data_IF_592302650630
#
_entry.id   IF_592302650630
#
_cell.length_a   1.000
_cell.length_b   1.000
_cell.length_c   1.000
_cell.angle_alpha   90.00
_cell.angle_beta   90.00
_cell.angle_gamma   90.00
#
_symmetry.space_group_name_H-M   'P 1'
#
loop_
_entity.id
_entity.type
_entity.pdbx_description
1 polymer ?
#
# COMPACT_ATOMS: atom_id res chain seq x y z
N UNK A 1 -28.09 8.53 -15.33
CA UNK A 1 -27.26 8.44 -13.94
C UNK A 1 -27.40 7.14 -13.25
N UNK A 2 -26.35 6.45 -12.76
CA UNK A 2 -26.75 5.52 -12.17
C UNK A 2 -26.46 5.61 -10.58
N UNK A 3 -27.88 5.04 -9.94
CA UNK A 3 -28.12 5.36 -8.83
C UNK A 3 -27.42 4.32 -8.05
N UNK A 4 -26.27 3.99 -8.12
CA UNK A 4 -25.11 2.86 -7.27
C UNK A 4 -23.85 3.61 -7.21
N UNK A 5 -23.48 2.96 -6.11
CA UNK A 5 -21.72 3.79 -5.17
C UNK A 5 -21.06 3.76 -6.78
N UNK A 6 -20.16 5.41 -6.69
CA UNK A 6 -19.40 5.12 -7.72
C UNK A 6 -17.85 5.26 -6.86
N UNK A 7 -16.95 3.86 -7.48
CA UNK A 7 -16.22 3.23 -6.95
C UNK A 7 -14.63 4.00 -7.55
N UNK A 8 -14.34 5.27 -7.28
CA UNK A 8 -12.95 5.71 -7.81
C UNK A 8 -12.12 4.95 -7.30
N UNK A 9 -11.31 4.24 -7.10
CA UNK A 9 -10.38 3.54 -6.57
C UNK A 9 -10.35 2.36 -5.24
N UNK A 10 -10.29 1.20 -5.13
CA UNK A 10 -9.91 0.45 -4.16
C UNK A 10 -8.47 0.55 -3.70
N UNK A 11 -8.46 0.73 -2.38
CA UNK A 11 -7.12 0.72 -1.22
C UNK A 11 -7.17 -0.35 -0.59
N UNK A 12 -5.81 -1.38 -0.52
CA UNK A 12 -5.47 -1.97 0.55
C UNK A 12 -3.64 -1.36 1.25
N UNK A 13 -3.52 -1.39 2.78
CA UNK A 13 -2.87 -1.35 3.42
C UNK A 13 -2.45 -2.46 3.40
N UNK A 14 -0.86 -3.02 3.34
CA UNK A 14 -0.41 -4.06 3.04
C UNK A 14 1.15 -3.90 4.16
N UNK A 15 1.16 -4.38 5.52
CA UNK A 15 2.79 -4.48 6.24
C UNK A 15 3.60 -5.07 5.05
N UNK A 16 4.76 -4.41 5.09
CA UNK A 16 6.01 -4.70 4.76
C UNK A 16 6.77 -5.96 5.73
N UNK A 17 7.11 -6.83 4.96
CA UNK A 17 7.72 -8.33 5.43
C UNK A 17 9.02 -7.87 5.90
N UNK A 18 9.59 -7.72 6.95
CA UNK A 18 11.03 -7.38 8.02
C UNK A 18 12.25 -7.48 6.44
N UNK A 19 12.30 -8.69 5.87
CA UNK A 19 13.23 -8.62 4.85
C UNK A 19 12.97 -7.93 3.33
N UNK A 20 12.21 -7.30 3.34
CA UNK A 20 11.87 -6.33 2.64
C UNK A 20 11.75 -5.09 2.27
N UNK A 21 11.67 -4.53 3.95
CA UNK A 21 11.79 -3.14 4.34
C UNK A 21 13.23 -2.46 3.89
N UNK A 22 13.08 -1.37 3.49
CA UNK A 22 14.43 -0.64 3.23
C UNK A 22 14.10 1.04 3.77
N UNK A 23 15.31 1.44 4.18
CA UNK A 23 15.19 3.05 4.23
C UNK A 23 15.04 4.14 3.18
N UNK A 24 14.40 5.62 3.37
CA UNK A 24 14.39 6.12 2.22
C UNK A 24 14.65 7.99 3.23
N UNK A 25 15.11 8.61 2.07
CA UNK A 25 14.63 10.23 2.96
C UNK A 25 13.84 10.91 2.48
N UNK A 26 13.47 11.94 3.18
CA UNK A 26 12.59 12.77 2.45
C UNK A 26 12.81 14.08 3.59
N UNK A 27 13.20 15.17 3.06
CA UNK A 27 13.04 16.58 3.44
C UNK A 27 14.31 16.42 4.84
N UNK A 28 15.42 15.39 4.68
CA UNK A 28 16.32 15.29 5.05
C UNK A 28 16.50 14.20 6.67
N UNK A 29 15.18 13.66 6.78
CA UNK A 29 14.84 12.92 8.06
C UNK A 29 14.74 11.73 6.97
N UNK A 30 15.70 10.48 7.84
CA UNK A 30 15.29 9.08 7.05
C UNK A 30 14.03 8.49 7.48
N UNK A 31 13.51 7.44 7.35
CA UNK A 31 12.31 6.52 7.63
C UNK A 31 12.92 5.61 7.19
N UNK A 32 12.34 4.03 7.62
CA UNK A 32 12.16 2.58 7.61
C UNK A 32 11.05 2.74 6.91
N UNK A 33 10.34 1.63 5.56
CA UNK A 33 9.44 1.78 5.02
C UNK A 33 8.96 0.71 5.89
N UNK A 34 7.46 0.64 6.27
CA UNK A 34 7.00 -0.68 6.51
C UNK A 34 5.45 -0.84 5.91
N UNK A 35 4.98 -0.38 5.04
CA UNK A 35 3.63 -0.15 4.90
C UNK A 35 4.05 -0.07 3.42
N UNK A 36 2.64 -0.63 2.75
CA UNK A 36 2.30 -0.43 1.34
C UNK A 36 0.42 -0.05 1.38
N UNK A 37 0.78 1.37 0.76
CA UNK A 37 -0.45 1.70 -0.13
C UNK A 37 -0.71 1.12 -1.64
N UNK A 38 -1.29 0.27 -1.72
CA UNK A 38 -1.78 -0.39 -2.83
C UNK A 38 -2.74 0.50 -3.58
N UNK A 39 -3.35 0.73 -4.49
CA UNK A 39 -4.55 1.16 -5.22
C UNK A 39 -4.53 0.36 -6.59
N UNK A 40 -6.00 -0.70 -6.68
CA UNK A 40 -6.40 -0.76 -8.18
C UNK A 40 -7.17 0.03 -8.76
N UNK A 41 -6.67 0.72 -9.97
CA UNK A 41 -7.02 1.87 -10.78
C UNK A 41 -7.87 1.39 -11.62
N UNK A 42 -9.37 2.20 -12.27
CA UNK A 42 -10.72 2.27 -13.17
C UNK A 42 -10.17 1.32 -13.86
N UNK A 43 -8.61 1.32 -14.74
CA UNK A 43 -8.27 1.25 -15.87
C UNK A 43 -7.46 -0.76 -15.66
N UNK A 44 -7.67 -1.05 -14.10
CA UNK A 44 -7.59 -2.60 -13.77
C UNK A 44 -6.00 -2.38 -13.64
N UNK A 45 -5.49 -1.46 -13.25
CA UNK A 45 -3.69 -1.17 -13.18
C UNK A 45 -3.51 -1.14 -11.30
N UNK A 46 -2.42 -1.54 -10.99
CA UNK A 46 -1.94 -1.49 -9.57
C UNK A 46 -1.54 -0.42 -9.53
N UNK A 47 -1.28 0.55 -8.48
CA UNK A 47 -0.67 1.91 -8.27
C UNK A 47 0.54 1.57 -7.03
N UNK A 48 1.18 1.60 -6.42
CA UNK A 48 1.61 1.42 -4.64
C UNK A 48 2.37 2.99 -4.55
N UNK A 49 2.24 2.78 -2.81
CA UNK A 49 3.22 4.03 -1.91
C UNK A 49 3.81 3.18 -1.00
N UNK A 50 4.75 3.41 -0.62
CA UNK A 50 5.68 3.10 0.70
C UNK A 50 4.58 4.23 1.66
N UNK A 51 4.88 3.69 2.70
CA UNK A 51 5.25 4.29 4.48
C UNK A 51 5.77 4.14 4.97
N UNK A 52 6.59 4.89 5.98
CA UNK A 52 7.90 4.34 6.93
C UNK A 52 7.45 5.27 8.45
N UNK A 53 8.67 4.60 9.07
CA UNK A 53 8.29 5.45 10.65
C UNK A 53 9.88 6.24 10.66
N UNK A 54 10.21 7.07 11.42
CA UNK A 54 11.11 7.97 11.35
C UNK A 54 12.36 6.52 12.34
N UNK A 55 13.31 6.80 11.76
CA UNK A 55 14.61 6.40 12.53
C UNK A 55 15.39 6.79 13.78
N UNK A 56 14.47 7.71 13.77
CA UNK A 56 15.18 8.54 14.89
C UNK A 56 14.06 8.65 16.12
N UNK A 57 13.25 7.83 15.74
CA UNK A 57 11.71 7.73 16.63
C UNK A 57 11.17 8.83 16.40
N UNK A 58 9.80 8.70 16.89
CA UNK A 58 8.52 9.68 17.00
C UNK A 58 7.62 9.58 16.07
N UNK A 59 6.29 10.13 16.22
CA UNK A 59 5.27 10.20 15.43
C UNK A 59 6.05 10.68 13.76
N UNK A 60 5.69 9.83 13.00
CA UNK A 60 6.28 10.39 11.45
C UNK A 60 5.05 10.93 10.53
N UNK A 61 5.26 12.34 10.23
CA UNK A 61 4.68 12.51 9.34
C UNK A 61 4.12 11.28 8.11
N UNK A 62 2.95 11.99 7.85
CA UNK A 62 2.08 10.95 6.53
C UNK A 62 2.94 11.34 5.75
N UNK A 63 4.11 10.64 4.81
CA UNK A 63 4.71 10.86 4.24
C UNK A 63 4.57 9.64 3.37
N UNK A 64 4.62 9.58 1.28
CA UNK A 64 4.74 8.55 0.68
C UNK A 64 6.15 8.82 0.33
N UNK A 65 6.52 7.29 -0.06
CA UNK A 65 7.65 6.86 -0.96
C UNK A 65 7.08 6.51 -1.61
N UNK A 66 8.43 6.41 -3.16
CA UNK A 66 8.12 5.58 -4.62
C UNK A 66 8.80 4.22 -3.71
N UNK A 67 7.74 3.56 -4.46
CA UNK A 67 8.32 1.86 -4.10
C UNK A 67 9.33 1.58 -5.15
N UNK A 68 10.67 1.23 -4.37
CA UNK A 68 11.41 0.68 -5.67
C UNK A 68 11.05 -0.25 -6.66
N UNK A 69 12.05 -0.37 -7.73
CA UNK A 69 11.96 -1.52 -8.82
C UNK A 69 12.71 -2.67 -8.33
N UNK A 70 12.23 -3.36 -7.61
CA UNK A 70 12.13 -4.70 -6.92
C UNK A 70 11.33 -5.78 -7.05
N UNK A 71 11.49 -6.91 -7.91
CA UNK A 71 11.07 -8.47 -8.14
C UNK A 71 9.86 -8.89 -7.24
N UNK A 72 10.70 -8.81 -5.94
CA UNK A 72 9.76 -9.27 -4.53
C UNK A 72 9.10 -8.20 -3.81
N UNK A 73 9.17 -6.84 -4.33
CA UNK A 73 8.20 -5.71 -4.26
C UNK A 73 7.45 -6.00 -4.85
N UNK A 74 7.37 -5.92 -6.14
CA UNK A 74 6.27 -6.22 -6.92
C UNK A 74 5.35 -7.69 -7.11
N UNK A 75 6.17 -8.47 -6.59
CA UNK A 75 5.23 -10.22 -6.37
C UNK A 75 4.60 -9.37 -5.38
N UNK A 76 5.07 -8.98 -3.63
CA UNK A 76 4.22 -8.68 -2.67
C UNK A 76 2.95 -8.16 -3.06
N UNK A 77 2.99 -6.72 -4.53
CA UNK A 77 2.02 -6.17 -4.65
C UNK A 77 1.06 -6.76 -5.23
N UNK A 78 1.53 -7.51 -5.80
CA UNK A 78 0.53 -8.80 -6.89
C UNK A 78 -0.48 -9.63 -5.91
N UNK A 79 0.09 -10.19 -5.55
CA UNK A 79 -0.06 -11.16 -3.98
C UNK A 79 -1.43 -10.66 -2.63
N UNK A 80 -1.02 -9.61 -2.93
CA UNK A 80 -1.82 -8.53 -1.82
C UNK A 80 -2.88 -8.30 -2.56
N UNK A 81 -2.88 -7.56 -3.44
CA UNK A 81 -3.85 -7.46 -4.32
C UNK A 81 -4.85 -8.83 -4.46
N UNK A 82 -4.37 -9.72 -5.07
CA UNK A 82 -4.98 -11.00 -5.11
C UNK A 82 -6.04 -11.64 -4.04
N UNK A 83 -5.17 -11.36 -2.62
CA UNK A 83 -6.11 -11.96 -1.56
C UNK A 83 -7.17 -10.71 -1.06
N UNK A 84 -6.85 -9.56 -1.28
CA UNK A 84 -7.98 -8.50 -0.99
C UNK A 84 -8.89 -8.90 -1.41
N UNK A 85 -8.59 -9.27 -3.15
CA UNK A 85 -9.82 -9.25 -3.75
C UNK A 85 -11.00 -10.44 -3.57
N UNK A 86 -10.08 -11.44 -3.00
CA UNK A 86 -10.77 -12.74 -2.16
C UNK A 86 -11.53 -12.37 -1.03
N UNK A 87 -10.72 -11.26 -0.59
CA UNK A 87 -11.59 -11.23 1.26
C UNK A 87 -12.82 -10.34 0.78
N UNK A 88 -12.53 -9.20 -0.24
CA UNK A 88 -13.96 -8.36 -0.69
C UNK A 88 -14.48 -9.36 -1.36
N UNK A 89 -14.39 -10.36 -2.23
CA UNK A 89 -15.84 -11.55 -2.82
C UNK A 89 -16.27 -12.30 -1.97
N UNK A 90 -15.81 -12.35 -0.19
CA UNK A 90 -16.53 -13.11 0.24
C UNK A 90 -16.66 -12.31 1.52
N UNK A 91 -16.97 -11.18 1.61
CA UNK A 91 -16.99 -10.54 2.45
C UNK A 91 -18.48 -10.71 2.77
N UNK A 92 -18.93 -10.75 4.64
CA UNK A 92 -20.44 -11.00 5.09
C UNK A 92 -21.21 -9.74 5.47
N UNK A 93 -20.94 -8.88 5.00
CA UNK A 93 -21.30 -7.60 5.25
C UNK A 93 -21.37 -6.60 6.51
N UNK A 94 -21.53 -5.52 6.86
CA UNK A 94 -21.72 -5.09 8.27
C UNK A 94 -21.19 -6.07 9.16
N UNK A 95 -21.01 -6.06 10.43
CA UNK A 95 -21.36 -6.54 12.16
C UNK A 95 -21.25 -5.98 12.81
#
# INVERSE_FOLDING_TARGET
>A
MSDGPEVSALAINVTVPEALRWTDTRRGQEFTLTTLNIRLLPDGRLAAKAYGRPVGGGRGAYVSFPVPERPELAALIADAAGRAAGWWAAHRGLG
#
